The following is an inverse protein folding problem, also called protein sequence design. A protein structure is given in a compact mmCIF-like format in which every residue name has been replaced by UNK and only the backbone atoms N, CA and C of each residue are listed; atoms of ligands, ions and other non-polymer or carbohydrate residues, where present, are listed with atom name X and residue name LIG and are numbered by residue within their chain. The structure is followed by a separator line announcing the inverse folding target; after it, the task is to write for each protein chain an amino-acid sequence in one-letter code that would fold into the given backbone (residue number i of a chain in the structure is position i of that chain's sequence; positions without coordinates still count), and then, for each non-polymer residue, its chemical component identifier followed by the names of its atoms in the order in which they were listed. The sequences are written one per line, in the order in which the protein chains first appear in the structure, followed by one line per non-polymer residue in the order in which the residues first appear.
data_IF_974399692250
#
_entry.id   IF_974399692250
#
_cell.length_a   1.000
_cell.length_b   1.000
_cell.length_c   1.000
_cell.angle_alpha   90.00
_cell.angle_beta   90.00
_cell.angle_gamma   90.00
#
_symmetry.space_group_name_H-M   'P 1'
#
loop_
_entity.id
_entity.type
_entity.pdbx_description
1 polymer ?
#
# COMPACT_ATOMS: atom_id res chain seq x y z
N UNK A 1 54.70 24.41 -9.82
CA UNK A 1 53.35 25.13 -10.01
C UNK A 1 52.14 24.06 -10.52
N UNK A 2 51.98 23.13 -11.23
CA UNK A 2 51.09 22.42 -11.10
C UNK A 2 50.83 21.27 -9.89
N UNK A 3 51.36 20.98 -9.27
CA UNK A 3 51.24 20.11 -7.98
C UNK A 3 50.21 20.59 -7.21
N UNK A 4 50.08 21.67 -6.78
CA UNK A 4 49.07 22.66 -5.71
C UNK A 4 47.65 22.23 -6.66
N UNK A 5 47.51 22.39 -7.95
CA UNK A 5 46.62 22.97 -8.69
C UNK A 5 45.63 21.24 -8.73
N UNK A 6 46.32 20.56 -8.90
CA UNK A 6 45.62 18.72 -8.59
C UNK A 6 45.38 18.45 -7.23
N UNK A 7 45.94 18.99 -6.14
CA UNK A 7 45.53 18.98 -4.70
C UNK A 7 44.22 19.60 -4.61
N UNK A 8 44.31 20.33 -4.83
CA UNK A 8 42.94 21.49 -4.74
C UNK A 8 41.78 21.10 -5.51
N UNK A 9 41.98 20.27 -6.80
CA UNK A 9 40.95 19.82 -7.31
C UNK A 9 40.79 18.42 -6.70
N UNK A 10 41.64 17.77 -6.17
CA UNK A 10 41.26 16.21 -6.00
C UNK A 10 40.32 16.33 -4.42
N UNK A 11 40.74 17.73 -3.79
CA UNK A 11 39.98 18.17 -2.15
C UNK A 11 38.69 18.55 -2.35
N UNK A 12 38.50 19.51 -3.28
CA UNK A 12 37.25 19.76 -3.86
C UNK A 12 35.95 18.74 -4.07
N UNK A 13 36.42 17.47 -4.86
CA UNK A 13 36.05 16.38 -5.59
C UNK A 13 35.70 15.31 -4.27
N UNK A 14 36.44 15.26 -3.57
CA UNK A 14 35.88 14.46 -1.86
C UNK A 14 35.45 15.24 -1.56
N UNK A 15 35.37 16.74 -1.18
CA UNK A 15 34.52 17.24 -0.09
C UNK A 15 32.50 17.42 -0.69
N UNK A 16 32.91 17.64 -2.44
CA UNK A 16 31.17 17.67 -2.89
C UNK A 16 31.19 16.43 -3.00
N UNK A 17 31.89 15.40 -3.15
CA UNK A 17 31.21 13.60 -2.92
C UNK A 17 30.80 13.26 -1.38
N UNK A 18 31.45 14.00 -0.57
CA UNK A 18 31.10 13.52 0.70
C UNK A 18 29.50 15.00 1.05
N UNK A 19 29.54 15.33 0.62
CA UNK A 19 28.35 16.50 0.56
C UNK A 19 26.78 15.71 -0.10
N UNK A 20 27.25 15.70 -0.94
CA UNK A 20 26.36 14.82 -1.79
C UNK A 20 25.76 13.35 -0.97
N UNK A 21 27.13 12.37 -0.67
CA UNK A 21 26.32 11.46 -0.40
C UNK A 21 26.05 11.81 1.13
N UNK A 22 26.41 12.86 2.00
CA UNK A 22 25.26 13.91 3.13
C UNK A 22 24.17 14.04 3.24
N UNK A 23 23.69 14.23 2.04
CA UNK A 23 22.69 15.39 1.59
C UNK A 23 21.78 13.90 0.49
N UNK A 24 21.98 13.06 0.34
CA UNK A 24 21.23 12.07 -0.05
C UNK A 24 21.13 10.65 0.89
N UNK A 25 21.73 10.97 1.52
CA UNK A 25 21.65 9.56 2.47
C UNK A 25 20.32 9.83 3.35
N UNK A 26 19.98 11.07 4.07
CA UNK A 26 18.55 10.88 4.54
C UNK A 26 17.49 10.56 3.63
N UNK A 27 17.79 11.53 2.26
CA UNK A 27 16.35 10.60 1.31
C UNK A 27 16.42 9.52 1.07
N UNK A 28 17.67 8.79 0.86
CA UNK A 28 17.45 7.42 0.98
C UNK A 28 16.95 6.76 2.03
N UNK A 29 17.24 7.09 3.06
CA UNK A 29 16.67 6.27 4.29
C UNK A 29 15.29 6.82 4.65
N UNK A 30 14.79 8.01 3.83
CA UNK A 30 13.44 8.39 4.33
C UNK A 30 12.63 7.32 3.31
N UNK A 31 12.94 7.04 1.64
CA UNK A 31 12.92 6.11 0.60
C UNK A 31 12.63 5.01 0.71
N UNK A 32 13.21 4.26 2.06
CA UNK A 32 13.77 2.92 1.92
C UNK A 32 12.46 2.51 3.35
N UNK A 33 11.99 3.19 4.37
CA UNK A 33 11.41 3.66 4.94
C UNK A 33 9.90 3.54 4.28
N UNK A 34 9.98 4.44 3.77
CA UNK A 34 8.16 4.70 2.83
C UNK A 34 8.13 3.04 2.32
N UNK A 35 9.34 2.69 1.51
CA UNK A 35 8.73 1.60 0.36
C UNK A 35 8.39 0.11 1.78
N UNK A 36 9.44 0.43 2.98
CA UNK A 36 8.53 -0.76 3.88
C UNK A 36 7.51 -0.54 4.50
N UNK A 37 6.70 0.87 4.49
CA UNK A 37 6.00 0.85 5.13
C UNK A 37 4.67 0.78 4.07
N UNK A 38 4.88 0.63 2.80
CA UNK A 38 3.93 0.27 1.97
C UNK A 38 4.04 -1.04 1.49
N UNK A 39 4.79 -1.61 1.95
CA UNK A 39 4.85 -3.04 1.96
C UNK A 39 4.43 -4.11 3.24
N UNK A 40 4.54 -2.97 4.14
CA UNK A 40 3.69 -3.60 5.63
C UNK A 40 2.07 -3.03 5.01
N UNK A 41 1.66 -2.22 4.47
CA UNK A 41 0.40 -1.96 4.14
C UNK A 41 -0.24 -3.11 3.83
N UNK A 42 0.33 -3.32 2.13
CA UNK A 42 -0.11 -4.25 1.47
C UNK A 42 -0.36 -5.58 2.37
N UNK A 43 0.41 -5.76 2.97
CA UNK A 43 0.51 -7.09 3.79
C UNK A 43 -0.67 -7.56 4.69
N UNK A 44 -0.56 -5.80 5.84
CA UNK A 44 -2.04 -6.14 6.35
C UNK A 44 -3.09 -5.90 5.34
N UNK A 45 -3.83 -5.57 4.37
CA UNK A 45 -4.91 -5.74 3.10
C UNK A 45 -4.41 -7.05 2.84
N UNK A 46 -3.78 -7.56 2.92
CA UNK A 46 -3.93 -9.18 1.96
C UNK A 46 -4.86 -10.23 3.25
N UNK A 47 -3.92 -9.57 4.66
CA UNK A 47 -4.43 -10.37 5.84
C UNK A 47 -5.90 -9.83 5.99
N UNK A 48 -6.22 -9.06 5.66
CA UNK A 48 -7.60 -8.87 5.68
C UNK A 48 -8.58 -9.80 4.86
N UNK A 49 -8.55 -9.14 3.93
CA UNK A 49 -8.53 -10.08 2.46
C UNK A 49 -8.81 -11.56 2.79
N UNK A 50 -8.04 -11.88 3.02
CA UNK A 50 -7.90 -13.44 3.49
C UNK A 50 -9.44 -13.93 4.64
N UNK A 51 -9.09 -13.17 5.81
CA UNK A 51 -9.59 -13.18 6.69
C UNK A 51 -11.53 -13.24 6.74
N UNK A 52 -11.57 -11.69 5.72
CA UNK A 52 -12.94 -11.57 4.99
C UNK A 52 -13.44 -12.74 3.94
N UNK A 53 -12.45 -13.32 3.09
CA UNK A 53 -13.03 -14.60 2.74
C UNK A 53 -13.26 -15.68 3.46
N UNK A 54 -12.67 -15.96 4.22
CA UNK A 54 -12.85 -17.29 5.50
C UNK A 54 -14.36 -16.86 6.08
N UNK A 55 -14.73 -15.81 6.39
CA UNK A 55 -15.80 -15.34 7.17
C UNK A 55 -17.09 -15.42 5.95
N UNK A 56 -16.79 -14.81 4.71
CA UNK A 56 -17.54 -15.28 3.55
C UNK A 56 -18.29 -16.92 3.56
N UNK A 57 -16.97 -17.51 3.25
CA UNK A 57 -17.27 -18.93 3.00
C UNK A 57 -18.52 -19.43 4.17
N UNK A 58 -18.02 -18.92 5.44
CA UNK A 58 -18.34 -19.72 7.11
C UNK A 58 -19.64 -18.74 6.53
N UNK A 59 -19.74 -18.05 6.27
CA UNK A 59 -21.94 -17.03 6.26
C UNK A 59 -22.39 -17.75 5.02
N UNK A 60 -21.68 -18.09 3.68
CA UNK A 60 -22.59 -18.87 2.87
C UNK A 60 -23.16 -19.87 3.01
N UNK A 61 -22.52 -21.45 4.08
CA UNK A 61 -22.31 -22.30 4.55
C UNK A 61 -23.88 -22.18 5.08
N UNK A 62 -24.10 -21.18 6.35
CA UNK A 62 -25.25 -21.09 7.46
C UNK A 62 -25.97 -20.07 6.55
N UNK A 63 -25.97 -19.52 5.65
CA UNK A 63 -26.97 -18.79 4.93
C UNK A 63 -28.34 -19.26 4.44
N UNK A 64 -28.06 -20.81 3.81
CA UNK A 64 -29.17 -21.54 3.61
C UNK A 64 -29.94 -22.13 4.72
N UNK A 65 -29.84 -22.15 5.82
CA UNK A 65 -30.16 -22.39 7.13
C UNK A 65 -31.00 -21.28 8.00
N UNK A 66 -30.32 -20.19 7.55
CA UNK A 66 -31.29 -19.04 7.91
C UNK A 66 -32.93 -18.70 7.63
N UNK A 67 -33.55 -18.94 8.78
CA UNK A 67 -35.04 -18.31 8.37
C UNK A 67 -35.36 -16.68 8.41
N UNK A 68 -35.64 -16.06 7.19
CA UNK A 68 -35.25 -14.74 6.83
C UNK A 68 -36.24 -13.86 7.99
N UNK A 69 -36.28 -12.86 8.53
CA UNK A 69 -36.57 -12.37 9.66
C UNK A 69 -36.61 -10.99 9.05
N UNK A 70 -37.22 -9.89 8.67
CA UNK A 70 -37.03 -8.95 8.58
C UNK A 70 -35.39 -7.77 8.84
N UNK A 71 -35.92 -8.36 9.95
CA UNK A 71 -34.30 -7.81 11.01
C UNK A 71 -32.93 -8.32 10.54
N UNK A 72 -33.03 -9.93 10.06
CA UNK A 72 -32.24 -10.41 9.50
C UNK A 72 -31.80 -9.83 8.29
N UNK A 73 -32.88 -9.89 7.68
CA UNK A 73 -32.91 -9.28 6.05
C UNK A 73 -31.93 -8.13 5.66
N UNK A 74 -32.10 -7.33 6.99
CA UNK A 74 -31.40 -6.05 6.44
C UNK A 74 -29.95 -6.29 6.99
N UNK A 75 -29.38 -6.85 8.24
CA UNK A 75 -28.32 -6.93 8.80
C UNK A 75 -27.78 -7.75 7.25
N UNK A 76 -28.15 -9.08 6.77
CA UNK A 76 -27.61 -9.47 5.65
C UNK A 76 -27.18 -8.34 4.16
N UNK A 77 -28.30 -7.29 4.06
CA UNK A 77 -27.72 -6.21 2.91
C UNK A 77 -26.60 -5.20 3.39
N UNK A 78 -26.38 -5.13 5.12
CA UNK A 78 -25.74 -4.43 5.36
C UNK A 78 -24.72 -5.10 5.43
N UNK A 79 -24.34 -6.57 5.32
CA UNK A 79 -22.88 -7.19 5.08
C UNK A 79 -22.63 -7.24 3.90
N UNK A 80 -23.40 -7.40 2.71
CA UNK A 80 -22.82 -7.34 1.52
C UNK A 80 -22.45 -5.95 0.89
N UNK A 81 -23.07 -5.24 1.47
CA UNK A 81 -22.56 -3.73 0.68
C UNK A 81 -21.36 -3.34 1.60
N UNK A 82 -21.28 -3.84 2.88
CA UNK A 82 -20.38 -3.32 3.71
C UNK A 82 -19.01 -4.84 3.21
N UNK A 83 -18.93 -5.68 3.31
CA UNK A 83 -18.36 -6.34 2.72
C UNK A 83 -17.81 -6.30 1.20
N UNK A 84 -18.59 -5.88 0.03
CA UNK A 84 -18.18 -5.25 -0.88
C UNK A 84 -16.98 -4.19 -1.42
N UNK A 85 -17.97 -3.06 -0.20
CA UNK A 85 -16.62 -1.88 0.18
C UNK A 85 -15.84 -2.16 0.25
N UNK A 86 -15.39 -3.18 1.56
CA UNK A 86 -14.78 -3.84 1.73
C UNK A 86 -13.22 -4.11 0.82
N UNK A 87 -13.61 -4.64 0.68
CA UNK A 87 -13.01 -5.39 -0.71
C UNK A 87 -12.53 -4.46 -2.05
N UNK A 88 -13.47 -3.83 -2.48
CA UNK A 88 -12.81 -2.77 -3.36
C UNK A 88 -11.91 -1.68 -2.75
N UNK A 89 -12.35 -1.39 -1.08
CA UNK A 89 -11.06 -0.34 -0.50
C UNK A 89 -9.65 -1.46 -0.75
N UNK A 90 -9.52 -2.33 -0.08
CA UNK A 90 -8.71 -3.70 0.04
C UNK A 90 -7.84 -3.66 -1.39
N UNK A 91 -8.32 -3.81 -2.65
CA UNK A 91 -7.58 -3.99 -3.58
C UNK A 91 -7.09 -2.85 -4.30
N UNK A 92 -7.70 -1.65 -3.93
CA UNK A 92 -7.33 -0.13 -3.99
C UNK A 92 -5.89 -0.11 -2.85
N UNK A 93 -5.79 -0.74 -2.09
CA UNK A 93 -4.60 -0.63 -0.99
C UNK A 93 -3.61 -1.23 -1.63
N UNK A 94 -3.55 -2.92 -2.29
CA UNK A 94 -2.65 -3.86 -3.04
C UNK A 94 -2.23 -3.20 -4.30
N UNK A 95 -2.77 -2.88 -5.24
CA UNK A 95 -3.10 -2.25 -6.59
C UNK A 95 -3.20 -0.67 -6.70
N UNK A 96 -2.62 0.40 -5.82
CA UNK A 96 -2.65 2.14 -6.10
C UNK A 96 -2.74 2.42 -7.36
N UNK A 97 -3.56 2.43 -7.82
CA UNK A 97 -3.72 3.38 -9.18
C UNK A 97 -3.37 5.18 -9.13
N UNK A 98 -1.63 4.96 -9.03
CA UNK A 98 -1.59 5.88 -9.03
C UNK A 98 -0.79 6.98 -10.58
N UNK A 99 -1.67 8.25 -10.74
CA UNK A 99 -1.95 8.86 -12.08
C UNK A 99 -0.25 8.93 -12.08
N UNK A 100 0.13 9.10 -13.46
CA UNK A 100 1.29 9.56 -13.92
C UNK A 100 1.08 10.83 -13.32
N UNK A 101 2.07 11.30 -12.61
CA UNK A 101 2.43 12.82 -12.33
C UNK A 101 3.19 13.08 -13.36
N UNK A 102 2.98 14.11 -14.84
CA UNK A 102 3.20 14.62 -15.68
C UNK A 102 4.88 15.00 -15.88
N UNK A 103 5.45 14.16 -16.75
CA UNK A 103 6.62 14.61 -17.33
C UNK A 103 8.10 14.56 -16.24
N UNK A 104 8.43 13.28 -15.59
CA UNK A 104 9.37 12.91 -15.07
C UNK A 104 10.43 12.00 -15.99
N UNK A 105 11.84 12.95 -16.25
CA UNK A 105 12.92 12.38 -16.66
C UNK A 105 13.43 10.65 -16.67
N UNK A 106 13.49 10.29 -17.57
CA UNK A 106 13.81 8.76 -17.79
C UNK A 106 14.46 8.48 -16.21
N UNK A 107 13.79 7.93 -15.31
CA UNK A 107 14.12 7.58 -13.75
C UNK A 107 15.04 5.90 -13.82
N UNK A 108 16.57 6.55 -13.89
CA UNK A 108 17.16 5.12 -14.40
C UNK A 108 17.15 4.14 -13.24
N UNK A 109 16.29 4.62 -12.20
CA UNK A 109 16.31 3.69 -10.75
C UNK A 109 15.02 2.89 -10.40
N UNK A 110 13.94 3.66 -11.47
CA UNK A 110 12.53 2.95 -11.20
C UNK A 110 12.23 1.99 -12.49
N UNK A 111 12.07 0.64 -12.22
CA UNK A 111 11.97 -0.88 -13.11
C UNK A 111 11.28 0.06 -14.44
N UNK A 112 9.65 1.01 -14.56
CA UNK A 112 9.02 0.97 -15.59
C UNK A 112 9.87 2.08 -16.54
N UNK A 113 11.10 2.84 -15.67
CA UNK A 113 11.70 3.86 -16.73
C UNK A 113 12.79 2.97 -17.23
N UNK A 114 14.04 2.09 -16.62
CA UNK A 114 15.10 0.91 -17.07
C UNK A 114 14.03 0.37 -18.38
N UNK A 115 13.05 -0.35 -18.53
CA UNK A 115 12.82 -1.17 -19.51
C UNK A 115 12.53 0.28 -20.43
N UNK A 116 12.06 1.52 -20.68
CA UNK A 116 12.13 2.15 -21.73
C UNK A 116 13.27 2.56 -22.56
N UNK A 117 14.74 1.76 -21.65
CA UNK A 117 15.75 2.24 -22.61
C UNK A 117 15.93 0.99 -23.68
N UNK A 118 16.90 1.17 -24.63
CA UNK A 118 16.66 0.91 -26.18
C UNK A 118 18.25 -0.15 -25.59
N UNK A 119 18.92 0.06 -24.84
CA UNK A 119 20.25 -0.57 -24.87
C UNK A 119 20.83 -0.47 -23.85
N UNK A 120 21.83 -1.35 -23.32
CA UNK A 120 22.49 -1.39 -21.97
C UNK A 120 23.20 -0.10 -21.75
N UNK A 121 24.13 0.23 -22.88
CA UNK A 121 25.10 1.34 -22.93
C UNK A 121 24.52 2.95 -22.89
N UNK A 122 22.96 2.59 -23.57
CA UNK A 122 22.23 4.05 -23.18
C UNK A 122 21.81 4.22 -21.89
N UNK A 123 21.60 3.21 -21.33
CA UNK A 123 21.45 2.86 -19.48
C UNK A 123 22.15 3.61 -18.91
N UNK A 124 23.48 3.01 -18.77
CA UNK A 124 24.81 3.18 -18.24
C UNK A 124 25.23 4.88 -18.54
N UNK A 125 24.78 5.12 -19.42
CA UNK A 125 25.53 6.78 -19.84
C UNK A 125 24.36 7.40 -19.21
N UNK A 126 22.96 7.21 -19.35
CA UNK A 126 22.50 7.89 -18.80
C UNK A 126 22.64 7.87 -17.12
N UNK A 127 22.83 6.54 -16.66
CA UNK A 127 23.04 6.26 -15.10
C UNK A 127 23.87 7.24 -14.59
N UNK A 128 25.49 7.46 -15.18
CA UNK A 128 26.37 7.61 -15.20
C UNK A 128 26.25 9.72 -14.73
N UNK A 129 25.55 9.74 -16.37
CA UNK A 129 25.29 10.93 -16.31
C UNK A 129 24.45 11.70 -14.71
N UNK A 130 23.51 10.90 -14.64
CA UNK A 130 22.51 11.52 -13.79
C UNK A 130 22.85 11.43 -11.76
N UNK A 131 24.03 10.39 -11.86
CA UNK A 131 24.87 10.38 -10.59
C UNK A 131 26.25 11.16 -10.43
N UNK A 132 26.50 11.43 -11.72
CA UNK A 132 27.61 12.44 -11.64
C UNK A 132 27.26 14.05 -11.52
N UNK A 133 25.81 14.33 -11.37
CA UNK A 133 25.53 15.24 -11.22
C UNK A 133 24.47 15.76 -10.02
N UNK A 134 24.99 16.24 -8.76
CA UNK A 134 24.15 16.30 -7.20
C UNK A 134 23.16 16.71 -7.40
N UNK A 135 23.01 17.88 -8.53
CA UNK A 135 21.46 18.44 -8.31
C UNK A 135 20.73 17.31 -8.85
N UNK A 136 20.85 16.83 -10.08
CA UNK A 136 20.29 15.65 -10.82
C UNK A 136 20.11 14.47 -9.93
N UNK A 137 20.57 14.15 -9.18
CA UNK A 137 20.52 12.93 -8.08
C UNK A 137 19.76 13.42 -7.12
N UNK A 138 19.87 14.52 -6.73
CA UNK A 138 18.88 14.73 -5.27
C UNK A 138 17.51 14.91 -5.76
N UNK A 139 17.43 15.74 -6.74
CA UNK A 139 15.52 15.44 -8.15
C UNK A 139 15.73 14.44 -7.95
N UNK A 140 16.42 13.60 -8.59
CA UNK A 140 15.44 11.99 -8.75
C UNK A 140 15.17 11.30 -7.43
N UNK A 141 16.06 11.42 -6.41
CA UNK A 141 15.56 10.47 -5.01
C UNK A 141 14.38 11.83 -4.40
N UNK A 142 14.37 12.78 -4.67
CA UNK A 142 13.48 13.70 -3.94
C UNK A 142 11.78 13.37 -4.76
N UNK A 143 11.99 13.52 -6.10
CA UNK A 143 10.77 12.81 -6.83
C UNK A 143 10.27 11.32 -6.51
N UNK A 144 10.95 10.54 -6.27
CA UNK A 144 10.79 9.36 -5.29
C UNK A 144 10.40 9.44 -4.03
N UNK A 145 10.85 10.32 -3.34
CA UNK A 145 10.02 10.25 -2.10
C UNK A 145 8.52 10.73 -1.99
N UNK A 146 8.95 11.95 -2.71
CA UNK A 146 7.37 12.98 -3.15
C UNK A 146 6.62 11.65 -3.55
N UNK A 147 6.53 11.40 -4.76
CA UNK A 147 5.66 10.14 -5.21
C UNK A 147 5.14 9.01 -4.15
N UNK A 148 6.23 8.33 -3.55
CA UNK A 148 5.76 7.57 -2.39
C UNK A 148 4.97 7.90 -1.57
N UNK A 149 5.40 9.43 -1.14
CA UNK A 149 4.31 10.06 -0.25
C UNK A 149 2.85 9.57 -0.28
N UNK A 150 2.77 10.85 -1.51
CA UNK A 150 1.66 10.62 -2.07
C UNK A 150 0.34 9.09 -2.45
N UNK A 151 1.76 8.35 -2.81
CA UNK A 151 1.07 6.55 -2.83
C UNK A 151 0.80 6.08 -1.07
N UNK A 152 1.62 6.26 -0.33
CA UNK A 152 1.37 6.16 1.08
C UNK A 152 0.24 6.78 1.33
N UNK A 153 -0.29 8.12 1.39
CA UNK A 153 -0.81 8.75 1.73
C UNK A 153 -2.58 8.30 1.19
N UNK A 154 -2.65 7.66 0.00
CA UNK A 154 -3.55 7.57 -0.65
C UNK A 154 -4.09 5.86 -0.11
N UNK A 155 -2.72 4.62 0.19
CA UNK A 155 -2.99 3.69 0.62
C UNK A 155 -3.71 3.83 2.19
N UNK A 156 -3.24 5.19 2.80
CA UNK A 156 -3.25 4.73 4.21
C UNK A 156 -5.07 5.14 4.14
N UNK A 157 -5.80 6.32 3.65
CA UNK A 157 -6.87 6.76 3.17
C UNK A 157 -7.71 5.42 2.82
N UNK A 158 -7.14 4.33 1.96
CA UNK A 158 -7.78 3.11 1.18
C UNK A 158 -7.85 1.96 2.45
N UNK A 159 -6.65 1.99 3.32
CA UNK A 159 -6.91 0.96 4.56
C UNK A 159 -7.65 1.38 5.47
N UNK A 160 -7.88 2.65 5.86
CA UNK A 160 -8.74 2.78 6.79
C UNK A 160 -10.37 2.62 6.87
N UNK A 161 -10.27 2.93 5.32
CA UNK A 161 -11.81 2.69 4.71
C UNK A 161 -12.19 1.41 5.03
N UNK A 162 -11.50 0.56 4.47
CA UNK A 162 -11.86 -0.95 4.72
C UNK A 162 -11.36 -1.14 6.30
N UNK A 163 -10.88 -1.11 6.51
CA UNK A 163 -10.93 -1.46 8.00
C UNK A 163 -12.71 -1.31 8.72
N UNK A 164 -13.01 0.05 8.66
CA UNK A 164 -14.05 0.67 8.70
C UNK A 164 -15.57 -0.78 8.68
N UNK A 165 -15.27 -0.78 6.94
CA UNK A 165 -16.48 -1.46 6.36
C UNK A 165 -16.02 -2.52 6.39
N UNK A 166 -14.26 -3.85 7.03
CA UNK A 166 -14.59 -4.73 7.41
C UNK A 166 -15.32 -5.43 8.95
N UNK A 167 -14.80 -3.95 9.72
CA UNK A 167 -15.36 -4.31 11.15
C UNK A 167 -17.22 -4.21 10.65
N UNK A 168 -17.84 -3.38 10.13
CA UNK A 168 -19.25 -3.48 9.67
C UNK A 168 -19.45 -4.97 9.35
N UNK A 169 -18.54 -5.23 8.43
CA UNK A 169 -19.43 -6.82 7.94
C UNK A 169 -19.24 -8.02 8.80
N UNK A 170 -17.85 -7.80 9.89
CA UNK A 170 -18.21 -8.97 10.57
C UNK A 170 -19.04 -8.84 11.86
N UNK A 171 -19.32 -7.59 12.14
CA UNK A 171 -19.95 -7.31 13.62
C UNK A 171 -21.45 -7.78 13.08
N UNK A 172 -21.87 -7.60 11.91
CA UNK A 172 -23.16 -8.06 11.08
C UNK A 172 -23.24 -9.28 10.92
N UNK A 173 -22.57 -10.28 10.27
CA UNK A 173 -22.16 -11.51 10.35
C UNK A 173 -22.34 -12.29 11.73
N UNK A 174 -21.53 -11.66 12.93
CA UNK A 174 -21.78 -12.06 14.38
C UNK A 174 -23.46 -12.10 14.89
N UNK A 175 -23.67 -11.08 14.46
CA UNK A 175 -25.11 -10.90 15.19
C UNK A 175 -26.10 -11.59 14.44
N UNK A 176 -26.00 -12.12 13.01
CA UNK A 176 -26.65 -12.91 12.29
C UNK A 176 -26.86 -14.29 13.45
N UNK A 177 -25.12 -14.76 13.26
CA UNK A 177 -24.87 -15.95 14.09
C UNK A 177 -25.94 -16.52 15.42
N UNK A 178 -25.24 -15.31 16.20
CA UNK A 178 -25.98 -14.96 17.66
C UNK A 178 -27.37 -15.16 17.68
N UNK A 179 -28.12 -14.55 16.51
CA UNK A 179 -29.38 -14.61 16.38
C UNK A 179 -30.06 -15.89 16.02
N UNK A 180 -29.68 -16.81 14.90
CA UNK A 180 -29.61 -17.90 14.46
C UNK A 180 -29.15 -18.80 15.96
N UNK A 181 -28.17 -18.56 16.72
CA UNK A 181 -27.70 -19.64 17.67
C UNK A 181 -29.22 -19.69 18.70
N UNK A 182 -29.43 -18.68 19.17
CA UNK A 182 -30.21 -18.47 20.03
C UNK A 182 -32.14 -18.60 19.78
N UNK A 183 -32.37 -18.67 18.10
CA UNK A 183 -33.43 -19.27 17.95
C UNK A 183 -33.25 -20.55 17.71
N UNK A 184 -32.14 -21.61 17.48
CA UNK A 184 -32.19 -22.86 17.81
C UNK A 184 -32.04 -23.71 19.27
N UNK A 185 -31.48 -22.71 20.30
CA UNK A 185 -31.35 -23.17 21.26
C UNK A 185 -32.62 -22.57 22.38
N UNK A 186 -33.12 -21.67 21.96
CA UNK A 186 -34.54 -20.77 23.10
C UNK A 186 -35.33 -22.33 23.34
N UNK A 187 -35.73 -23.37 22.56
CA UNK A 187 -36.77 -24.43 22.80
C UNK A 187 -35.92 -25.09 23.79
N UNK A 188 -34.64 -25.31 23.62
CA UNK A 188 -34.50 -26.14 24.59
C UNK A 188 -33.72 -25.47 26.04
N UNK A 189 -33.36 -24.44 25.89
CA UNK A 189 -33.21 -23.78 27.50
C UNK A 189 -34.87 -23.11 27.99
N UNK A 190 -35.36 -23.23 27.03
CA UNK A 190 -36.89 -22.73 27.63
C UNK A 190 -37.86 -23.81 27.18
N UNK A 191 -38.42 -24.83 27.49
CA UNK A 191 -39.08 -25.40 27.00
C UNK A 191 -40.76 -25.55 27.68
N UNK A 192 -41.60 -24.90 26.81
CA UNK A 192 -42.92 -24.61 27.18
C UNK A 192 -43.70 -23.02 27.38
N UNK A 193 -42.70 -22.35 26.19
CA UNK A 193 -42.72 -20.99 25.78
C UNK A 193 -43.25 -20.96 24.13
#
# INVERSE_FOLDING_TARGET
MEINQDMDKENYSLESSKLVTSNVAPIFHVLSNEQQILQRTDQKAFTMLSILGVFMVFFIVHFLKIQLDWFKFILVIIYFISAFLAIVNLVLVIVPRVRKIESQELNPTYFGGISQFENQEQYSSHFREVFTNDDKTFTLFANQVFALGKINAYKNHAIKRSILFFAIAIISELIIIIAMAWGRAGPYLFPGG
#
